data_IF_640387610404
#
_entry.id   IF_640387610404
#
_cell.length_a   1.000
_cell.length_b   1.000
_cell.length_c   1.000
_cell.angle_alpha   90.00
_cell.angle_beta   90.00
_cell.angle_gamma   90.00
#
_symmetry.space_group_name_H-M   'P 1'
#
loop_
_entity.id
_entity.type
_entity.pdbx_description
1 polymer ?
#
# COMPACT_ATOMS: atom_id res chain seq x y z
N UNK A 1 33.13 -19.61 -0.97
CA UNK A 1 32.40 -18.45 -1.85
C UNK A 1 32.10 -19.09 -2.63
N UNK A 2 30.99 -19.69 -2.29
CA UNK A 2 30.10 -20.50 -3.76
C UNK A 2 28.59 -20.30 -3.51
N UNK A 3 27.76 -20.12 -4.00
CA UNK A 3 26.34 -21.02 -3.94
C UNK A 3 25.29 -19.77 -3.63
N UNK A 4 25.36 -18.52 -3.69
CA UNK A 4 23.60 -17.83 -3.85
C UNK A 4 23.31 -17.69 -5.36
N UNK A 5 24.29 -18.00 -6.36
CA UNK A 5 23.91 -17.38 -7.98
C UNK A 5 23.11 -18.63 -8.50
N UNK A 6 23.49 -19.93 -7.83
CA UNK A 6 22.86 -21.08 -8.25
C UNK A 6 21.46 -21.31 -7.61
N UNK A 7 21.41 -21.03 -6.96
CA UNK A 7 20.09 -21.14 -6.37
C UNK A 7 18.98 -20.45 -6.53
N UNK A 8 19.44 -18.60 -6.94
CA UNK A 8 18.14 -18.25 -8.02
C UNK A 8 18.04 -18.38 -9.31
N UNK A 9 18.66 -19.56 -9.80
CA UNK A 9 18.14 -20.15 -11.14
C UNK A 9 16.86 -21.27 -11.03
N UNK A 10 16.47 -21.47 -9.84
CA UNK A 10 15.96 -22.73 -10.13
C UNK A 10 14.39 -22.56 -9.09
N UNK A 11 14.15 -20.79 -8.89
CA UNK A 11 12.81 -21.10 -8.41
C UNK A 11 11.68 -20.96 -9.36
N UNK A 12 10.70 -21.49 -9.67
CA UNK A 12 9.30 -21.40 -10.28
C UNK A 12 8.88 -20.13 -10.81
N UNK A 13 8.75 -19.44 -9.50
CA UNK A 13 8.15 -18.33 -9.77
C UNK A 13 9.40 -16.66 -10.39
N UNK A 14 10.74 -17.09 -10.44
CA UNK A 14 11.59 -16.06 -11.41
C UNK A 14 11.45 -16.70 -12.82
N UNK A 15 11.06 -18.00 -12.98
CA UNK A 15 10.84 -17.99 -14.61
C UNK A 15 9.27 -17.49 -14.81
N UNK A 16 8.39 -17.68 -13.45
CA UNK A 16 6.66 -16.96 -14.09
C UNK A 16 7.04 -15.20 -14.74
N UNK A 17 7.86 -14.57 -13.93
CA UNK A 17 7.82 -13.09 -14.02
C UNK A 17 8.11 -12.85 -15.72
N UNK A 18 9.28 -13.67 -16.03
CA UNK A 18 10.25 -13.83 -17.15
C UNK A 18 8.93 -14.14 -18.29
N UNK A 19 8.18 -15.39 -17.91
CA UNK A 19 7.11 -15.67 -19.39
C UNK A 19 5.96 -14.89 -19.17
N UNK A 20 5.47 -13.84 -18.16
CA UNK A 20 4.66 -12.77 -18.04
C UNK A 20 5.18 -12.23 -18.96
N UNK A 21 6.53 -11.89 -19.13
CA UNK A 21 6.79 -10.41 -19.92
C UNK A 21 6.79 -11.30 -21.31
N UNK A 22 7.08 -12.26 -21.16
CA UNK A 22 7.26 -12.49 -23.42
C UNK A 22 6.27 -12.89 -23.35
N UNK A 23 4.96 -13.53 -22.63
CA UNK A 23 3.17 -13.37 -22.95
C UNK A 23 2.74 -12.26 -22.93
N UNK A 24 3.55 -11.03 -22.61
CA UNK A 24 3.14 -9.46 -22.99
C UNK A 24 1.69 -9.53 -21.41
N UNK A 25 1.81 -10.32 -20.83
CA UNK A 25 0.32 -10.00 -19.99
C UNK A 25 1.21 -8.81 -18.82
N UNK A 26 2.42 -8.97 -18.65
CA UNK A 26 2.93 -7.58 -17.99
C UNK A 26 4.10 -6.93 -18.86
N UNK A 27 4.01 -5.37 -18.46
CA UNK A 27 5.02 -5.01 -19.18
C UNK A 27 6.07 -4.61 -18.70
N UNK A 28 7.32 -4.83 -19.61
CA UNK A 28 8.95 -4.63 -18.92
C UNK A 28 8.74 -3.32 -19.31
N UNK A 29 9.68 -2.09 -18.65
CA UNK A 29 10.17 -1.12 -19.04
C UNK A 29 11.74 -1.11 -18.83
N UNK A 30 12.35 -0.38 -19.31
CA UNK A 30 13.60 -0.34 -19.52
C UNK A 30 14.20 0.81 -18.88
N UNK A 31 15.09 0.38 -17.59
CA UNK A 31 15.11 1.33 -16.41
C UNK A 31 16.06 2.87 -16.83
N UNK A 32 16.64 2.81 -18.11
CA UNK A 32 17.05 4.36 -18.48
C UNK A 32 15.72 5.31 -19.08
N UNK A 33 14.57 4.43 -18.86
CA UNK A 33 13.48 5.74 -18.95
C UNK A 33 13.40 6.62 -17.44
N UNK A 34 13.78 5.89 -16.71
CA UNK A 34 13.58 6.48 -15.33
C UNK A 34 14.69 7.50 -14.69
N UNK A 35 14.63 8.65 -14.36
CA UNK A 35 15.30 9.21 -14.20
C UNK A 35 14.94 10.10 -12.80
N UNK A 36 16.10 11.30 -12.16
CA UNK A 36 15.65 12.01 -11.14
C UNK A 36 15.58 10.83 -9.97
N UNK A 37 15.80 9.72 -9.50
CA UNK A 37 15.23 9.00 -8.49
C UNK A 37 15.43 10.10 -7.21
N UNK A 38 14.28 9.47 -6.69
CA UNK A 38 14.50 10.28 -4.93
C UNK A 38 14.01 9.06 -4.22
N UNK A 39 14.37 8.68 -2.73
CA UNK A 39 13.81 7.71 -2.04
C UNK A 39 12.92 8.36 -1.31
N UNK A 40 11.38 8.10 -1.59
CA UNK A 40 10.38 8.09 -0.77
C UNK A 40 10.10 7.51 0.33
N UNK A 41 11.06 6.39 0.71
CA UNK A 41 10.35 5.26 1.99
C UNK A 41 11.26 4.11 1.65
N UNK A 42 11.12 3.63 2.81
CA UNK A 42 11.86 2.01 3.39
C UNK A 42 11.27 1.76 4.13
N UNK A 43 11.03 0.24 4.50
CA UNK A 43 10.52 -0.85 5.20
C UNK A 43 10.92 -1.76 4.89
N UNK A 44 10.59 -3.06 6.04
CA UNK A 44 11.27 -4.43 6.13
C UNK A 44 11.27 -5.13 4.73
N UNK A 45 10.38 -4.76 3.49
CA UNK A 45 10.49 -5.30 2.01
C UNK A 45 11.14 -4.96 1.28
N UNK A 46 11.86 -3.77 1.38
CA UNK A 46 12.39 -2.64 0.97
C UNK A 46 12.42 -1.25 0.24
N UNK A 47 12.85 -0.69 -0.99
CA UNK A 47 12.94 0.93 -0.96
C UNK A 47 11.21 1.58 -1.60
N UNK A 48 11.54 2.70 -1.78
CA UNK A 48 10.19 3.14 -2.81
C UNK A 48 11.21 4.46 -2.89
N UNK A 49 10.85 4.41 -4.36
CA UNK A 49 11.74 5.59 -5.08
C UNK A 49 10.73 6.75 -6.15
N UNK A 50 10.48 8.00 -6.00
CA UNK A 50 10.00 8.74 -6.75
C UNK A 50 11.20 8.59 -7.67
N UNK A 51 10.58 8.39 -9.20
CA UNK A 51 11.18 8.73 -10.51
C UNK A 51 10.31 9.81 -11.59
N UNK A 52 10.86 10.45 -12.17
CA UNK A 52 10.41 11.22 -13.49
C UNK A 52 10.59 10.26 -14.52
N UNK A 53 9.59 9.74 -15.11
CA UNK A 53 9.49 8.88 -16.40
C UNK A 53 9.24 9.65 -17.87
N UNK A 54 10.86 9.28 -18.53
CA UNK A 54 11.48 9.87 -19.58
C UNK A 54 9.95 9.99 -20.95
N UNK A 55 10.04 11.05 -21.97
CA UNK A 55 9.28 11.49 -22.88
C UNK A 55 7.53 11.32 -22.56
N UNK A 56 7.22 11.50 -20.99
CA UNK A 56 6.43 11.91 -20.08
C UNK A 56 6.10 12.92 -19.46
N UNK A 57 5.19 13.39 -18.79
CA UNK A 57 5.06 14.14 -17.78
C UNK A 57 4.78 14.08 -16.75
N UNK A 58 5.20 12.62 -16.71
CA UNK A 58 4.47 11.91 -15.43
C UNK A 58 5.52 11.54 -14.59
N UNK A 59 5.24 10.97 -13.11
CA UNK A 59 6.01 10.51 -12.40
C UNK A 59 5.56 9.11 -12.14
N UNK A 60 6.35 8.16 -11.74
CA UNK A 60 6.14 6.67 -10.79
C UNK A 60 6.83 6.78 -9.69
N UNK A 61 6.55 5.85 -9.20
CA UNK A 61 7.00 5.32 -7.77
C UNK A 61 7.55 3.73 -8.37
N UNK A 62 9.13 3.77 -8.00
CA UNK A 62 9.94 2.36 -7.86
C UNK A 62 9.70 1.71 -7.01
N UNK A 63 9.39 0.81 -6.78
CA UNK A 63 9.17 0.11 -5.30
C UNK A 63 10.47 -1.26 -5.78
N UNK A 64 11.37 -1.00 -4.96
CA UNK A 64 12.46 -2.44 -5.34
C UNK A 64 12.71 -2.97 -3.85
N UNK A 65 13.05 -4.39 -4.38
CA UNK A 65 12.90 -5.53 -2.62
C UNK A 65 14.10 -5.31 -2.41
N UNK A 66 14.68 -6.11 -0.88
CA UNK A 66 15.67 -6.39 -0.94
C UNK A 66 15.85 -8.13 -1.03
N UNK A 67 17.09 -8.53 -0.74
CA UNK A 67 17.39 -10.04 -0.65
C UNK A 67 16.57 -10.82 -1.44
N UNK A 68 16.64 -10.97 -2.76
CA UNK A 68 16.35 -11.84 -4.05
C UNK A 68 16.13 -12.83 -3.79
N UNK A 69 15.40 -13.92 -2.94
CA UNK A 69 15.50 -15.31 -2.53
C UNK A 69 13.86 -15.39 -2.99
N UNK A 70 13.57 -16.89 -3.05
CA UNK A 70 12.40 -17.10 -3.63
C UNK A 70 11.48 -17.06 -3.08
N UNK A 71 11.50 -16.78 -1.65
CA UNK A 71 10.23 -16.22 -1.24
C UNK A 71 10.14 -14.72 -1.13
N UNK A 72 11.12 -14.05 -1.91
CA UNK A 72 10.78 -12.72 -1.82
C UNK A 72 10.23 -12.72 -3.54
N UNK A 73 10.82 -13.59 -4.30
CA UNK A 73 10.10 -13.44 -5.46
C UNK A 73 8.54 -13.72 -5.53
N UNK A 74 8.33 -14.75 -4.78
CA UNK A 74 6.84 -14.94 -4.36
C UNK A 74 6.13 -14.32 -4.16
N UNK A 75 6.64 -13.56 -2.87
CA UNK A 75 5.78 -11.85 -2.61
C UNK A 75 5.84 -10.91 -3.70
N UNK A 76 6.88 -10.98 -4.61
CA UNK A 76 6.98 -9.92 -5.78
C UNK A 76 5.97 -11.15 -6.77
N UNK A 77 5.50 -11.43 -7.17
CA UNK A 77 4.92 -12.40 -8.27
C UNK A 77 3.04 -12.27 -7.25
N UNK A 78 2.92 -12.46 -5.74
CA UNK A 78 1.72 -12.17 -5.63
C UNK A 78 1.46 -10.88 -5.40
N UNK A 79 2.39 -10.07 -5.18
CA UNK A 79 1.66 -8.44 -5.23
C UNK A 79 1.30 -7.88 -6.83
N UNK A 80 1.97 -8.36 -7.67
CA UNK A 80 1.38 -8.13 -8.86
C UNK A 80 0.10 -8.98 -9.77
N UNK A 81 -0.19 -10.19 -8.86
CA UNK A 81 -1.53 -10.72 -9.96
C UNK A 81 -2.07 -10.07 -9.02
N UNK A 82 -2.29 -9.91 -7.56
CA UNK A 82 -3.51 -9.09 -6.57
C UNK A 82 -3.77 -7.79 -7.70
N UNK A 83 -2.36 -6.82 -8.00
CA UNK A 83 -3.04 -5.44 -8.55
C UNK A 83 -3.84 -5.78 -9.69
N UNK A 84 -3.40 -6.95 -10.56
CA UNK A 84 -4.26 -7.26 -11.41
C UNK A 84 -5.12 -7.25 -11.60
N UNK A 85 -5.73 -8.23 -10.64
CA UNK A 85 -7.24 -8.30 -10.36
C UNK A 85 -8.01 -6.93 -9.63
N UNK A 86 -7.24 -6.40 -9.09
CA UNK A 86 -7.54 -4.77 -9.12
C UNK A 86 -7.46 -3.76 -9.69
N UNK A 87 -7.40 -3.97 -10.94
CA UNK A 87 -6.24 -2.80 -11.88
C UNK A 87 -8.00 -2.01 -12.41
N UNK A 88 -8.45 -2.55 -12.20
CA UNK A 88 -9.85 -1.80 -12.72
C UNK A 88 -10.43 -0.88 -11.95
N UNK A 89 -10.15 -0.74 -10.40
CA UNK A 89 -10.83 -0.08 -9.44
C UNK A 89 -10.44 1.25 -9.35
N UNK A 90 -11.27 2.33 -8.44
CA UNK A 90 -10.51 3.44 -8.50
C UNK A 90 -10.06 3.24 -7.15
N UNK A 91 -9.43 4.41 -6.57
CA UNK A 91 -8.94 4.20 -5.12
C UNK A 91 -7.70 2.93 -4.78
N UNK A 92 -7.31 2.46 -6.00
CA UNK A 92 -6.31 1.60 -5.50
C UNK A 92 -4.66 2.11 -6.68
N UNK A 93 -3.80 1.68 -6.22
CA UNK A 93 -2.21 2.40 -6.81
C UNK A 93 -1.99 1.95 -7.84
N UNK A 94 -1.86 2.13 -9.23
CA UNK A 94 -2.04 1.53 -10.41
C UNK A 94 -0.99 0.98 -10.86
N UNK A 95 -0.38 -0.64 -10.88
CA UNK A 95 0.29 -0.97 -11.60
C UNK A 95 0.71 -0.93 -12.95
N UNK A 96 1.87 -0.53 -13.01
CA UNK A 96 2.27 -0.51 -14.65
C UNK A 96 2.83 -1.09 -15.44
N UNK A 97 4.02 -2.32 -14.58
CA UNK A 97 4.68 -3.22 -14.62
C UNK A 97 5.69 -3.31 -13.93
N UNK A 98 7.13 -3.93 -14.60
CA UNK A 98 8.20 -4.14 -13.72
C UNK A 98 9.41 -3.59 -14.57
N UNK A 99 10.87 -3.26 -13.81
CA UNK A 99 12.01 -2.79 -14.50
C UNK A 99 12.38 -3.29 -13.32
N UNK A 100 13.94 -3.56 -13.83
CA UNK A 100 15.02 -4.31 -13.27
C UNK A 100 16.28 -2.61 -12.89
N UNK A 101 16.72 -2.84 -11.70
CA UNK A 101 17.54 -2.09 -10.94
C UNK A 101 18.75 -2.16 -11.39
N UNK A 102 19.52 -1.06 -12.24
CA UNK A 102 21.21 -1.01 -12.61
C UNK A 102 21.38 -2.11 -13.44
N UNK A 103 20.74 -2.93 -14.11
CA UNK A 103 20.85 -3.71 -15.20
C UNK A 103 21.48 -4.81 -14.69
N UNK A 104 21.28 -5.02 -13.31
CA UNK A 104 21.88 -6.58 -12.53
C UNK A 104 20.54 -7.44 -12.76
N UNK A 105 20.76 -9.00 -13.57
CA UNK A 105 20.20 -9.49 -13.55
C UNK A 105 19.19 -10.40 -12.52
N UNK A 106 18.00 -10.05 -12.50
CA UNK A 106 17.06 -10.37 -11.72
C UNK A 106 16.31 -9.26 -10.40
N UNK A 107 16.85 -8.35 -10.75
CA UNK A 107 16.80 -7.45 -9.32
C UNK A 107 15.15 -6.43 -9.76
N UNK A 108 13.63 -7.26 -9.69
CA UNK A 108 13.08 -6.81 -10.50
C UNK A 108 12.34 -5.82 -9.44
N UNK A 109 11.93 -4.66 -9.82
CA UNK A 109 11.36 -3.67 -9.37
C UNK A 109 10.08 -3.43 -9.59
N UNK A 110 8.79 -3.14 -8.92
CA UNK A 110 7.72 -2.94 -9.56
C UNK A 110 7.52 -1.10 -10.22
N UNK A 111 6.82 -0.87 -11.27
CA UNK A 111 6.56 0.30 -11.80
C UNK A 111 5.09 0.65 -11.24
N UNK A 112 4.84 1.26 -10.34
CA UNK A 112 3.49 2.07 -9.85
C UNK A 112 3.35 3.12 -10.10
N UNK A 113 1.89 3.81 -9.79
CA UNK A 113 1.27 4.72 -9.70
C UNK A 113 2.17 5.69 -8.28
N UNK A 114 2.34 7.05 -8.78
CA UNK A 114 3.10 8.05 -7.86
C UNK A 114 1.87 8.46 -7.34
N UNK A 115 1.81 8.24 -5.58
CA UNK A 115 1.21 9.08 -5.08
C UNK A 115 1.75 10.31 -4.20
N UNK A 116 1.29 11.81 -4.74
CA UNK A 116 2.30 13.06 -4.41
C UNK A 116 1.23 13.47 -3.31
N UNK A 117 0.37 13.03 -2.46
CA UNK A 117 0.46 13.31 -1.24
C UNK A 117 0.67 12.59 -0.09
N UNK A 118 1.75 11.72 -0.57
CA UNK A 118 2.70 10.66 0.47
C UNK A 118 1.60 10.03 1.01
N UNK A 119 2.17 9.14 2.38
CA UNK A 119 1.28 8.15 3.59
C UNK A 119 0.43 9.39 4.02
N UNK A 120 -0.73 8.86 3.90
CA UNK A 120 -2.04 8.73 5.05
C UNK A 120 -1.46 9.56 6.18
N UNK A 121 -0.87 9.05 6.73
CA UNK A 121 -0.41 9.59 8.17
C UNK A 121 0.09 11.25 8.30
N UNK A 122 1.18 10.73 6.90
CA UNK A 122 2.28 12.58 7.03
C UNK A 122 1.11 13.45 6.63
N UNK A 123 0.39 12.86 5.49
CA UNK A 123 -1.03 14.14 4.62
C UNK A 123 -1.85 14.74 6.01
N UNK A 124 -2.45 13.88 6.56
CA UNK A 124 -3.28 14.40 8.10
C UNK A 124 -2.39 15.51 9.25
N UNK A 125 -0.69 14.92 9.44
CA UNK A 125 -0.58 15.86 10.33
C UNK A 125 0.40 17.09 9.89
N UNK A 126 -0.41 17.67 8.77
CA UNK A 126 0.00 18.70 7.82
C UNK A 126 -1.02 18.96 7.57
N UNK A 127 -2.17 18.70 7.35
CA UNK A 127 -3.68 19.03 6.75
C UNK A 127 -4.78 19.05 7.61
N UNK A 128 -4.35 18.13 9.00
CA UNK A 128 -6.14 17.50 9.87
C UNK A 128 -7.03 19.09 9.82
N UNK A 129 -6.07 20.07 10.08
CA UNK A 129 -6.69 21.32 10.99
C UNK A 129 -7.24 21.94 9.20
N UNK A 130 -7.36 21.92 8.12
CA UNK A 130 -7.75 22.45 7.27
C UNK A 130 -8.25 21.68 6.89
N UNK A 131 -8.96 20.38 7.01
CA UNK A 131 -9.92 19.24 6.34
C UNK A 131 -11.43 19.81 7.33
N UNK A 132 -12.24 20.08 6.35
CA UNK A 132 -13.54 19.90 6.93
C UNK A 132 -14.17 18.58 6.72
N UNK A 133 -15.62 17.93 7.62
CA UNK A 133 -15.56 17.11 7.95
C UNK A 133 -16.59 16.45 6.84
N UNK A 134 -17.04 16.94 5.87
CA UNK A 134 -17.42 16.26 4.12
C UNK A 134 -15.79 15.77 3.50
N UNK A 135 -14.94 16.33 3.90
CA UNK A 135 -13.47 15.61 3.80
C UNK A 135 -13.07 14.54 4.17
N UNK A 136 -13.17 14.81 5.09
CA UNK A 136 -12.97 13.28 6.28
C UNK A 136 -13.88 12.50 5.94
N UNK A 137 -15.12 12.54 5.73
CA UNK A 137 -16.30 11.60 5.46
C UNK A 137 -15.96 11.21 3.99
N UNK A 138 -15.70 11.70 2.66
CA UNK A 138 -15.31 11.13 1.21
C UNK A 138 -13.92 10.79 1.62
N UNK A 139 -12.43 10.96 2.04
CA UNK A 139 -11.45 10.36 2.69
C UNK A 139 -11.96 8.40 3.53
N UNK A 140 -13.00 8.62 4.36
CA UNK A 140 -13.27 7.01 4.85
C UNK A 140 -13.89 6.36 3.73
N UNK A 141 -15.00 7.34 3.09
CA UNK A 141 -15.63 6.22 1.77
C UNK A 141 -14.64 5.82 1.07
N UNK A 142 -14.19 6.37 0.30
CA UNK A 142 -13.05 5.93 -0.89
C UNK A 142 -11.89 4.78 -0.22
N UNK A 143 -11.87 4.76 1.60
CA UNK A 143 -11.19 3.73 1.97
C UNK A 143 -12.19 2.29 2.23
N UNK A 144 -13.33 2.67 2.61
CA UNK A 144 -13.85 1.55 2.41
C UNK A 144 -14.56 0.63 1.11
N UNK A 145 -14.72 1.98 -0.02
CA UNK A 145 -14.73 1.06 -1.20
C UNK A 145 -13.25 0.48 -1.43
N UNK A 146 -12.02 0.85 -1.27
CA UNK A 146 -11.29 0.55 -2.11
C UNK A 146 -11.25 -0.88 -1.06
N UNK A 147 -10.86 -0.62 -0.18
CA UNK A 147 -11.44 -2.31 0.88
C UNK A 147 -12.47 -3.18 0.99
N UNK A 148 -13.66 -2.79 -0.06
CA UNK A 148 -14.46 -3.76 -0.50
C UNK A 148 -14.46 -4.43 -1.82
N UNK A 149 -13.49 -3.54 -2.81
CA UNK A 149 -13.28 -3.97 -3.99
C UNK A 149 -12.45 -5.22 -3.74
N UNK A 150 -11.12 -4.97 -3.05
CA UNK A 150 -10.29 -5.59 -2.35
C UNK A 150 -11.30 -7.11 -2.09
N UNK A 151 -12.20 -6.71 -1.12
CA UNK A 151 -12.73 -8.43 -0.55
C UNK A 151 -13.77 -8.49 -1.71
N UNK A 152 -14.31 -8.56 -2.56
CA UNK A 152 -14.88 -8.90 -3.50
C UNK A 152 -14.08 -9.81 -4.60
N UNK A 153 -13.20 -9.36 -4.95
CA UNK A 153 -11.88 -10.37 -5.45
C UNK A 153 -10.96 -11.76 -4.70
N UNK A 154 -11.79 -11.64 -3.23
CA UNK A 154 -11.65 -12.65 -2.39
C UNK A 154 -9.57 -12.02 -1.35
N UNK A 155 -9.70 -10.51 -1.83
CA UNK A 155 -7.82 -10.14 -1.25
C UNK A 155 -8.09 -10.16 -0.29
N UNK A 156 -7.72 -10.19 1.07
CA UNK A 156 -7.41 -9.43 2.77
C UNK A 156 -5.86 -8.45 2.12
N UNK A 157 -6.26 -7.59 2.90
CA UNK A 157 -5.33 -6.39 2.42
C UNK A 157 -3.95 -6.92 3.56
N UNK A 158 -4.70 -7.14 5.07
CA UNK A 158 -3.63 -8.09 6.01
C UNK A 158 -2.63 -7.05 6.91
N UNK A 159 -2.44 -5.63 6.44
CA UNK A 159 -1.63 -4.41 6.81
C UNK A 159 -2.23 -3.00 5.96
N UNK A 160 -3.37 -3.15 6.95
CA UNK A 160 -3.91 -2.08 6.76
C UNK A 160 -4.36 -1.00 7.80
N UNK A 161 -3.18 -0.08 7.34
CA UNK A 161 -2.77 1.15 8.24
C UNK A 161 -2.28 2.36 7.70
N UNK A 162 -2.41 3.55 8.45
CA UNK A 162 -2.35 4.79 7.89
C UNK A 162 -0.79 4.55 7.17
N UNK A 163 0.53 4.25 7.12
CA UNK A 163 1.44 4.38 6.86
C UNK A 163 1.14 3.88 5.35
N UNK A 164 0.50 2.97 5.36
CA UNK A 164 0.14 2.01 4.09
C UNK A 164 -0.89 2.50 2.84
N UNK A 165 -1.49 3.54 3.51
CA UNK A 165 -2.98 4.50 2.21
C UNK A 165 -2.17 5.00 2.15
N UNK A 166 -1.75 5.47 0.80
CA UNK A 166 -1.70 6.67 0.26
C UNK A 166 -2.37 7.63 -0.38
N UNK A 167 -1.87 9.19 -0.40
CA UNK A 167 -2.94 9.84 -0.73
C UNK A 167 -2.07 10.52 -1.86
N UNK A 168 -3.48 10.60 -3.17
CA UNK A 168 -2.76 11.70 -4.36
C UNK A 168 -4.24 12.11 -4.44
N UNK A 169 -3.83 13.36 -5.08
CA UNK A 169 -4.49 14.53 -5.56
C UNK A 169 -5.88 15.01 -3.87
N UNK A 170 -4.96 14.98 -3.29
CA UNK A 170 -5.95 15.55 -1.49
C UNK A 170 -7.10 14.88 -1.12
N UNK A 171 -7.25 13.55 -1.35
CA UNK A 171 -7.78 12.15 -1.08
C UNK A 171 -7.22 10.80 -0.07
N UNK A 172 -7.35 11.15 1.41
CA UNK A 172 -7.26 9.80 2.51
C UNK A 172 -7.32 10.71 3.92
N UNK A 173 -7.62 9.83 5.11
CA UNK A 173 -8.33 9.99 6.36
C UNK A 173 -7.27 9.63 7.68
N UNK A 174 -7.21 10.67 8.84
CA UNK A 174 -7.38 9.83 9.95
C UNK A 174 -5.98 10.07 11.43
N UNK A 175 -6.19 11.04 12.08
CA UNK A 175 -5.63 11.08 13.60
C UNK A 175 -5.15 9.94 13.69
N UNK A 176 -3.35 9.26 13.97
CA UNK A 176 -3.68 8.18 14.79
C UNK A 176 -4.06 7.73 15.98
N UNK A 177 -5.07 6.87 16.00
CA UNK A 177 -5.49 6.03 17.96
C UNK A 177 -3.97 6.15 18.65
N UNK A 178 -4.15 6.79 19.52
CA UNK A 178 -3.24 6.71 20.87
C UNK A 178 -2.19 7.47 20.42
N UNK A 179 -2.28 8.97 19.70
CA UNK A 179 -1.27 9.66 19.36
C UNK A 179 -0.19 10.17 20.41
N UNK A 180 -0.12 10.03 21.82
CA UNK A 180 0.32 10.19 22.46
C UNK A 180 1.28 8.69 23.50
N UNK A 181 0.81 7.71 22.78
CA UNK A 181 1.28 6.55 23.05
C UNK A 181 2.04 5.84 22.62
N UNK A 182 3.27 4.92 23.15
CA UNK A 182 4.09 4.40 22.42
C UNK A 182 3.38 2.79 21.44
N UNK A 183 3.72 2.88 20.32
CA UNK A 183 2.99 1.90 19.57
C UNK A 183 4.01 0.59 19.84
N UNK A 184 3.02 -0.04 21.15
CA UNK A 184 4.29 -1.09 21.63
C UNK A 184 2.94 -2.66 21.71
N UNK A 185 4.07 -3.32 22.11
CA UNK A 185 3.08 -4.45 22.76
C UNK A 185 1.78 -4.51 23.85
N UNK A 186 2.28 -3.56 24.65
CA UNK A 186 1.89 -2.87 25.98
C UNK A 186 0.11 -2.18 25.00
N UNK A 187 -0.07 -1.46 23.77
CA UNK A 187 -0.80 -1.09 23.56
C UNK A 187 -2.09 -2.03 22.97
N UNK A 188 -1.07 -2.83 22.09
CA UNK A 188 -1.67 -4.10 21.21
C UNK A 188 -2.27 -4.92 22.58
N UNK A 189 -1.62 -5.50 23.65
CA UNK A 189 -2.58 -6.01 24.55
C UNK A 189 -3.57 -5.56 25.39
N UNK A 190 -3.70 -3.98 25.33
CA UNK A 190 -4.75 -3.45 25.96
C UNK A 190 -5.76 -3.19 24.93
N UNK A 191 -5.66 -3.00 23.85
CA UNK A 191 -6.53 -2.73 22.59
C UNK A 191 -6.98 -4.52 22.41
N UNK A 192 -6.23 -5.07 22.98
CA UNK A 192 -7.41 -6.76 22.60
C UNK A 192 -8.34 -6.77 23.50
N UNK A 193 -8.36 -6.10 25.38
CA UNK A 193 -9.01 -6.25 26.34
C UNK A 193 -10.00 -4.80 26.59
N UNK A 194 -9.88 -4.22 25.18
CA UNK A 194 -11.40 -3.26 25.55
C UNK A 194 -10.98 -2.02 25.22
N UNK A 195 -9.59 -1.40 25.19
CA UNK A 195 -9.21 -0.31 25.34
C UNK A 195 -9.69 0.27 23.86
N UNK A 196 -10.39 1.27 23.95
CA UNK A 196 -11.04 2.37 22.73
C UNK A 196 -10.81 3.58 22.62
N UNK A 197 -10.36 4.76 21.94
CA UNK A 197 -10.27 5.75 22.14
C UNK A 197 -11.76 6.85 22.19
N UNK A 198 -11.17 7.91 23.15
CA UNK A 198 -12.13 8.90 23.15
C UNK A 198 -12.63 9.53 22.34
N UNK A 199 -13.86 9.70 22.42
CA UNK A 199 -14.52 10.37 21.18
C UNK A 199 -13.75 11.82 21.14
N UNK A 200 -13.26 12.22 19.98
CA UNK A 200 -12.79 13.57 19.82
C UNK A 200 -13.92 14.66 20.38
N UNK A 201 -13.88 15.74 20.98
CA UNK A 201 -14.66 16.57 20.98
C UNK A 201 -15.21 17.46 19.74
N UNK A 202 -16.72 17.63 19.58
CA UNK A 202 -17.43 17.95 18.10
C UNK A 202 -17.65 17.13 17.16
N UNK A 203 -17.02 15.78 17.61
CA UNK A 203 -17.71 15.09 16.25
C UNK A 203 -18.87 14.28 16.29
N UNK A 204 -19.44 14.84 14.74
CA UNK A 204 -20.78 14.16 15.16
C UNK A 204 -21.24 13.45 15.55
N UNK A 205 -22.41 13.11 15.97
CA UNK A 205 -22.88 11.74 16.45
C UNK A 205 -23.19 10.64 15.94
N UNK A 206 -23.56 10.60 14.63
CA UNK A 206 -23.48 9.51 13.43
C UNK A 206 -22.28 9.10 13.30
N UNK A 207 -20.79 9.86 13.38
CA UNK A 207 -19.56 9.49 12.52
C UNK A 207 -19.12 8.66 14.25
N UNK A 208 -19.84 8.99 15.61
CA UNK A 208 -18.62 8.14 16.68
C UNK A 208 -20.08 7.10 16.30
N UNK A 209 -20.74 6.70 16.04
CA UNK A 209 -21.94 5.31 16.06
C UNK A 209 -20.75 4.40 15.08
N UNK A 210 -20.48 4.81 13.91
CA UNK A 210 -19.80 4.56 12.92
C UNK A 210 -18.79 3.85 13.35
N UNK A 211 -17.58 4.45 13.57
CA UNK A 211 -16.07 4.32 14.37
C UNK A 211 -16.75 3.03 15.25
N UNK A 212 -17.48 3.47 16.24
CA UNK A 212 -17.53 2.83 17.45
C UNK A 212 -18.30 1.27 17.23
N UNK A 213 -19.36 0.95 16.01
CA UNK A 213 -19.63 -0.16 15.79
C UNK A 213 -18.79 -0.87 14.64
N UNK A 214 -17.64 -0.56 14.31
CA UNK A 214 -16.94 -1.01 13.52
C UNK A 214 -15.69 -1.29 14.44
N UNK A 215 -15.34 -0.93 15.69
CA UNK A 215 -14.19 -1.41 16.58
C UNK A 215 -14.59 -2.20 17.61
N UNK A 216 -15.91 -2.76 17.24
CA UNK A 216 -16.57 -3.72 18.61
C UNK A 216 -15.57 -4.79 19.09
N UNK A 217 -15.64 -5.05 19.82
CA UNK A 217 -14.95 -6.44 20.65
C UNK A 217 -15.12 -7.42 20.17
N UNK A 218 -16.14 -7.72 20.01
CA UNK A 218 -17.02 -8.94 19.17
C UNK A 218 -17.06 -8.61 17.83
N UNK A 219 -16.26 -9.30 17.11
CA UNK A 219 -16.13 -9.48 16.05
C UNK A 219 -17.19 -9.23 15.01
N UNK A 220 -18.16 -10.09 15.43
CA UNK A 220 -19.33 -11.18 14.29
C UNK A 220 -20.19 -9.97 14.98
N UNK A 221 -20.37 -8.77 15.63
CA UNK A 221 -20.93 -7.70 16.11
C UNK A 221 -20.61 -6.61 14.99
N UNK A 222 -19.94 -6.30 14.62
CA UNK A 222 -18.97 -5.73 13.45
C UNK A 222 -19.76 -5.36 12.00
N UNK A 223 -19.94 -4.04 12.01
CA UNK A 223 -20.97 -4.11 9.95
C UNK A 223 -20.03 -4.86 9.61
N UNK A 224 -20.63 -5.12 8.46
CA UNK A 224 -20.28 -5.43 7.12
C UNK A 224 -19.76 -4.41 6.35
N UNK A 225 -19.20 -4.32 5.72
CA UNK A 225 -18.14 -3.47 4.79
C UNK A 225 -19.49 -2.71 3.60
N UNK A 226 -20.47 -3.64 3.29
CA UNK A 226 -21.05 -2.90 2.27
C UNK A 226 -22.79 -2.34 3.17
N UNK A 227 -22.72 -2.14 4.67
CA UNK A 227 -23.97 -1.70 5.39
C UNK A 227 -23.27 -0.29 5.79
#
# INVERSE_FOLDING_TARGET
MSNNTELINNSNECNWIEEAISKKLIKFYEFGQFYNLQEIGSGGFGKVYRADWKDSHKCCALKSFYNLNGATIEAIVREIQHHREVDFYDNVIRFYGVTTFKNQIKEYSLVIEYADGGTLRDYLKENFENLTWNDKFSLAFQLVYAVSCLHGEGIVHRDLHSKNILVHQNIVNGRPPFCNELNDLGLAMEILQGLREIPIPDTPGEYIKIYTDCWNIEPDDRPFINQ
#
